data_IF_818706359122
#
_entry.id   IF_818706359122
#
_cell.length_a   1.000
_cell.length_b   1.000
_cell.length_c   1.000
_cell.angle_alpha   90.00
_cell.angle_beta   90.00
_cell.angle_gamma   90.00
#
_symmetry.space_group_name_H-M   'P 1'
#
loop_
_entity.id
_entity.type
_entity.pdbx_description
1 polymer ?
#
# COMPACT_ATOMS: atom_id res chain seq x y z
N UNK A 1 -9.76 6.42 -16.00
CA UNK A 1 -9.71 5.27 -14.81
C UNK A 1 -8.61 3.87 -16.34
N UNK A 2 -7.62 3.76 -15.14
CA UNK A 2 -6.69 2.78 -15.45
C UNK A 2 -6.95 1.34 -15.50
N UNK A 3 -6.96 0.38 -15.75
CA UNK A 3 -6.62 -1.28 -14.84
C UNK A 3 -5.68 -1.30 -14.10
N UNK A 4 -6.62 -1.84 -12.69
CA UNK A 4 -5.55 -1.86 -11.54
C UNK A 4 -5.49 -3.95 -11.69
N UNK A 5 -4.89 -4.21 -10.63
CA UNK A 5 -4.42 -5.60 -10.04
C UNK A 5 -4.18 -5.90 -8.62
N UNK A 6 -5.59 -6.69 -8.12
CA UNK A 6 -5.07 -6.88 -6.62
C UNK A 6 -5.12 -8.45 -6.55
N UNK A 7 -3.93 -8.57 -5.64
CA UNK A 7 -3.93 -10.19 -5.58
C UNK A 7 -3.90 -10.44 -3.37
N UNK A 8 -3.96 -11.17 -3.54
CA UNK A 8 -4.49 -11.62 -2.20
C UNK A 8 -3.76 -12.95 -1.82
N UNK A 9 -3.32 -13.49 -0.66
CA UNK A 9 -2.99 -14.53 0.14
C UNK A 9 -2.68 -14.69 1.43
N UNK A 10 -2.80 -16.02 2.09
CA UNK A 10 -2.05 -16.84 2.63
C UNK A 10 -0.89 -16.88 2.80
N UNK A 11 0.07 -16.01 3.94
CA UNK A 11 1.87 -16.74 3.15
C UNK A 11 2.73 -16.52 4.95
N UNK A 12 3.46 -16.96 4.75
CA UNK A 12 4.54 -17.17 6.17
C UNK A 12 5.24 -15.88 6.06
N UNK A 13 6.17 -15.55 7.34
CA UNK A 13 6.87 -14.23 7.55
C UNK A 13 8.09 -14.11 6.52
N UNK A 14 8.57 -15.18 6.38
CA UNK A 14 9.31 -15.46 5.38
C UNK A 14 9.24 -14.69 3.69
N UNK A 15 7.68 -15.41 3.58
CA UNK A 15 7.36 -14.83 2.35
C UNK A 15 7.32 -13.58 2.14
N UNK A 16 6.75 -13.14 3.30
CA UNK A 16 5.89 -11.50 3.42
C UNK A 16 7.53 -11.24 3.61
N UNK A 17 8.64 -11.13 3.98
CA UNK A 17 9.90 -10.34 3.89
C UNK A 17 9.80 -10.01 2.51
N UNK A 18 10.53 -11.24 1.89
CA UNK A 18 10.72 -11.39 0.15
C UNK A 18 9.52 -10.90 0.01
N UNK A 19 8.41 -10.88 -0.50
CA UNK A 19 7.64 -10.21 -1.26
C UNK A 19 8.15 -8.53 -0.92
N UNK A 20 8.19 -8.14 0.33
CA UNK A 20 8.27 -6.64 0.54
C UNK A 20 9.72 -6.31 -0.35
N UNK A 21 10.61 -7.23 -0.23
CA UNK A 21 12.39 -6.79 -0.82
C UNK A 21 12.10 -6.37 -1.90
N UNK A 22 11.49 -7.68 -2.69
CA UNK A 22 11.14 -7.76 -4.40
C UNK A 22 10.14 -6.81 -5.13
N UNK A 23 9.39 -5.96 -4.22
CA UNK A 23 9.15 -4.96 -4.63
C UNK A 23 8.85 -3.64 -3.87
N UNK A 24 9.71 -3.36 -3.36
CA UNK A 24 9.73 -2.02 -2.95
C UNK A 24 11.05 -1.47 -2.56
N UNK A 25 12.06 -2.26 -1.91
CA UNK A 25 13.46 -1.83 -1.99
C UNK A 25 14.28 -0.85 -2.26
N UNK A 26 14.01 -1.45 -3.64
CA UNK A 26 14.43 0.13 -4.91
C UNK A 26 13.24 1.08 -5.17
N UNK A 27 12.22 1.62 -4.34
CA UNK A 27 11.19 2.30 -4.63
C UNK A 27 11.54 3.58 -3.22
N UNK A 28 10.93 4.36 -3.52
CA UNK A 28 10.40 5.29 -2.55
C UNK A 28 9.41 4.96 -1.58
N UNK A 29 9.32 4.32 -1.25
CA UNK A 29 8.51 3.09 -0.46
C UNK A 29 8.40 3.91 1.31
N UNK A 30 7.35 3.99 1.85
CA UNK A 30 6.92 4.22 2.90
C UNK A 30 6.19 3.25 3.82
N UNK A 31 5.95 2.96 4.45
CA UNK A 31 4.99 2.06 5.73
C UNK A 31 4.40 2.72 7.07
N UNK A 32 3.25 2.06 7.34
CA UNK A 32 2.05 2.38 8.30
C UNK A 32 1.95 1.62 9.37
N UNK A 33 2.52 1.03 10.47
CA UNK A 33 1.97 -0.13 11.37
C UNK A 33 0.69 0.72 12.16
N UNK A 34 0.22 -0.46 12.39
CA UNK A 34 -0.77 -0.26 12.59
C UNK A 34 -0.84 -0.34 14.35
N UNK A 35 -0.86 0.54 15.12
CA UNK A 35 -0.74 0.29 17.03
C UNK A 35 -1.81 1.17 16.95
N UNK A 36 -2.85 1.06 18.29
CA UNK A 36 -3.85 1.51 18.80
C UNK A 36 -3.19 2.97 19.53
N UNK A 37 -2.03 3.34 19.69
CA UNK A 37 -1.71 4.51 20.31
C UNK A 37 -1.15 5.47 19.60
N UNK A 38 -0.91 5.32 17.88
CA UNK A 38 -0.39 6.06 17.19
C UNK A 38 -0.12 5.67 15.48
N UNK A 39 -0.89 6.81 14.91
CA UNK A 39 -0.64 6.26 13.39
C UNK A 39 0.17 6.92 12.84
N UNK A 40 1.45 6.38 12.55
CA UNK A 40 2.76 7.56 11.87
C UNK A 40 3.03 6.52 10.68
N UNK A 41 3.49 7.62 9.77
CA UNK A 41 3.67 7.19 8.32
C UNK A 41 5.52 7.64 8.51
N UNK A 42 6.00 6.48 8.14
CA UNK A 42 7.52 6.32 8.43
C UNK A 42 8.21 5.93 6.86
N UNK A 43 9.12 6.84 6.35
CA UNK A 43 9.98 6.54 5.01
C UNK A 43 11.11 5.18 5.12
N UNK A 44 10.78 4.44 3.94
CA UNK A 44 11.64 3.13 3.79
C UNK A 44 11.24 1.88 3.77
N UNK A 45 11.65 1.06 4.26
CA UNK A 45 11.23 -0.27 4.92
C UNK A 45 10.99 -0.28 6.39
N UNK A 46 9.88 -1.27 6.85
CA UNK A 46 9.65 -1.56 8.41
C UNK A 46 11.31 -2.01 8.65
N UNK A 47 11.99 -1.87 9.63
CA UNK A 47 12.90 -2.91 10.30
C UNK A 47 12.32 -4.19 10.89
N UNK A 48 11.01 -3.59 11.27
CA UNK A 48 10.47 -5.24 11.88
C UNK A 48 8.87 -5.42 11.21
N UNK A 49 8.66 -6.93 11.26
CA UNK A 49 7.57 -6.91 10.27
C UNK A 49 6.43 -7.10 11.53
N UNK A 50 5.27 -5.76 11.14
CA UNK A 50 4.52 -5.91 12.45
C UNK A 50 3.46 -6.95 12.61
N UNK A 51 2.15 -6.94 13.34
CA UNK A 51 1.18 -8.23 13.42
C UNK A 51 0.31 -7.00 12.44
N UNK A 52 0.08 -5.87 11.99
CA UNK A 52 -1.03 -5.64 11.14
C UNK A 52 -0.07 -4.30 10.70
N UNK A 53 0.29 -3.82 9.54
CA UNK A 53 0.85 -2.87 8.89
C UNK A 53 0.50 -2.93 6.96
N UNK A 54 0.91 -1.98 6.85
CA UNK A 54 1.19 -1.76 5.26
C UNK A 54 2.77 -1.06 4.54
N UNK A 55 2.84 -1.02 3.29
CA UNK A 55 3.98 -0.97 2.68
C UNK A 55 3.60 0.03 1.20
N UNK A 56 3.94 0.98 1.18
CA UNK A 56 3.46 1.68 -0.06
C UNK A 56 4.72 2.28 -0.43
N UNK A 57 4.28 2.37 -2.24
CA UNK A 57 5.28 3.24 -3.01
C UNK A 57 3.75 3.70 -4.70
N UNK A 58 4.73 4.58 -4.84
CA UNK A 58 3.65 4.76 -6.17
C UNK A 58 3.19 3.89 -6.99
N UNK A 59 4.08 2.69 -7.40
CA UNK A 59 3.37 1.38 -7.96
C UNK A 59 2.52 0.69 -7.34
N UNK A 60 2.67 0.68 -6.03
CA UNK A 60 2.10 -0.38 -5.04
C UNK A 60 1.69 -0.44 -3.95
N UNK A 61 0.70 -0.81 -3.63
CA UNK A 61 0.77 -1.18 -1.89
C UNK A 61 0.49 -2.47 -1.36
N UNK A 62 1.31 -3.18 -0.23
CA UNK A 62 1.30 -4.01 0.40
C UNK A 62 0.36 -3.99 1.84
N UNK A 63 -0.66 -4.72 1.85
CA UNK A 63 -1.04 -4.70 3.57
C UNK A 63 -1.36 -6.07 3.94
N UNK A 64 -0.94 -6.63 5.25
CA UNK A 64 -1.10 -7.42 5.92
C UNK A 64 -1.38 -7.31 7.35
N UNK A 65 -1.94 -8.30 8.06
CA UNK A 65 -2.63 -8.70 9.08
C UNK A 65 -2.51 -10.14 9.52
N UNK A 66 -1.68 -10.22 10.89
CA UNK A 66 -1.03 -11.76 11.31
C UNK A 66 -2.46 -12.49 12.05
N UNK A 67 -2.82 -13.67 11.06
CA UNK A 67 -3.49 -14.66 11.92
C UNK A 67 -2.74 -15.98 11.97
N UNK A 68 -3.18 -16.46 13.17
CA UNK A 68 -2.28 -17.10 13.65
C UNK A 68 -0.42 -17.19 13.72
N UNK A 69 -0.40 -18.31 12.63
CA UNK A 69 0.89 -18.54 12.50
C UNK A 69 1.35 -18.00 11.00
N UNK A 70 0.46 -17.08 9.91
CA UNK A 70 0.29 -17.16 8.86
C UNK A 70 0.08 -15.31 9.04
N UNK A 71 0.40 -14.84 7.64
CA UNK A 71 0.14 -13.41 7.30
C UNK A 71 -1.37 -13.29 5.98
N UNK A 72 -2.43 -12.85 6.37
CA UNK A 72 -3.65 -12.86 5.25
C UNK A 72 -2.71 -10.84 4.62
N UNK A 73 -2.42 -11.21 3.32
CA UNK A 73 -1.89 -10.24 2.12
C UNK A 73 -2.89 -9.89 1.10
N UNK A 74 -3.22 -8.36 1.38
CA UNK A 74 -3.47 -7.85 0.01
C UNK A 74 -2.90 -6.94 -0.57
N UNK A 75 -2.28 -6.84 -1.92
CA UNK A 75 -1.50 -6.73 -2.81
C UNK A 75 -2.25 -5.80 -3.78
N UNK A 76 -1.76 -4.17 -4.32
CA UNK A 76 -3.05 -3.50 -4.74
C UNK A 76 -2.15 -2.76 -5.57
N UNK A 77 -1.54 -3.02 -7.30
CA UNK A 77 -0.68 -2.68 -7.83
C UNK A 77 -1.04 -2.17 -9.26
N UNK A 78 -0.49 -1.17 -9.93
CA UNK A 78 -0.83 -0.59 -10.84
C UNK A 78 -0.30 -0.93 -12.19
N UNK A 79 0.24 -2.25 -12.27
CA UNK A 79 0.81 -2.98 -12.84
C UNK A 79 0.81 -4.39 -12.71
N UNK A 80 0.32 -5.63 -13.59
CA UNK A 80 0.77 -6.77 -13.25
C UNK A 80 2.19 -6.96 -12.55
N UNK A 81 2.06 -8.09 -11.43
CA UNK A 81 3.00 -8.41 -10.98
C UNK A 81 2.83 -9.56 -10.62
N UNK A 82 4.52 -11.21 -10.81
CA UNK A 82 4.26 -12.45 -10.97
C UNK A 82 4.85 -12.74 -9.59
N UNK A 83 4.14 -12.74 -8.29
CA UNK A 83 4.28 -13.24 -7.14
C UNK A 83 3.88 -14.71 -7.00
N UNK A 84 4.53 -15.99 -6.58
CA UNK A 84 4.09 -17.15 -6.61
C UNK A 84 3.06 -17.29 -5.38
N UNK A 85 3.16 -16.47 -4.99
CA UNK A 85 2.79 -17.05 -2.72
C UNK A 85 1.08 -16.18 -3.04
N UNK A 86 0.95 -15.24 -3.74
CA UNK A 86 -0.53 -14.61 -4.12
C UNK A 86 -1.02 -14.75 -5.34
N UNK A 87 -2.25 -15.09 -5.06
CA UNK A 87 -3.46 -15.24 -6.58
C UNK A 87 -3.92 -13.64 -6.74
N UNK A 88 -4.38 -13.77 -7.70
CA UNK A 88 -5.17 -12.28 -8.80
C UNK A 88 -6.29 -12.95 -8.49
N UNK A 89 -6.78 -11.88 -7.59
CA UNK A 89 -8.21 -11.36 -6.86
C UNK A 89 -9.23 -11.71 -8.44
N UNK A 90 -9.55 -12.16 -8.95
CA UNK A 90 -10.75 -12.21 -10.00
C UNK A 90 -11.27 -10.77 -10.22
N UNK A 91 -12.26 -10.72 -11.42
CA UNK A 91 -12.98 -9.55 -11.63
C UNK A 91 -12.11 -8.27 -12.36
N UNK A 92 -13.17 -7.44 -13.00
CA UNK A 92 -12.51 -6.06 -14.00
C UNK A 92 -12.22 -5.09 -12.50
N UNK A 93 -10.89 -5.04 -12.25
CA UNK A 93 -10.43 -3.73 -11.51
C UNK A 93 -10.11 -2.20 -12.12
N UNK A 94 -10.69 -1.44 -11.75
CA UNK A 94 -10.00 0.32 -12.44
C UNK A 94 -9.82 0.82 -11.05
N UNK A 95 -8.75 1.60 -12.21
CA UNK A 95 -7.66 2.94 -10.62
C UNK A 95 -8.41 3.74 -11.20
N UNK A 96 -8.78 4.95 -10.38
CA UNK A 96 -8.85 6.56 -10.63
C UNK A 96 -8.51 6.85 -9.07
N UNK A 97 -6.56 7.80 -10.25
CA UNK A 97 -5.59 8.34 -9.50
C UNK A 97 -6.83 9.88 -9.18
N UNK A 98 -6.64 9.82 -7.98
CA UNK A 98 -8.10 10.97 -6.67
C UNK A 98 -7.16 12.27 -7.32
N UNK A 99 -6.11 12.82 -7.69
CA UNK A 99 -5.50 13.78 -7.58
C UNK A 99 -5.65 14.64 -6.37
N UNK A 100 -5.93 14.17 -5.63
CA UNK A 100 -6.94 14.54 -4.01
C UNK A 100 -5.65 14.07 -3.04
N UNK A 101 -5.10 15.31 -2.27
CA UNK A 101 -4.25 15.32 -0.87
C UNK A 101 -4.89 15.76 0.42
N UNK A 102 -4.84 14.94 1.41
CA UNK A 102 -5.18 15.32 2.35
C UNK A 102 -4.24 16.02 3.45
N UNK A 103 -4.08 16.48 4.49
CA UNK A 103 -3.03 16.72 5.56
C UNK A 103 -3.06 16.03 6.83
N UNK A 104 -1.87 15.44 6.49
CA UNK A 104 -1.75 14.56 8.06
C UNK A 104 -2.06 15.30 9.31
N UNK A 105 -1.74 16.59 8.92
CA UNK A 105 -1.57 17.54 10.43
C UNK A 105 -1.65 18.64 9.61
N UNK A 106 -2.82 19.91 10.61
CA UNK A 106 -3.01 20.76 10.37
C UNK A 106 -1.68 22.23 10.84
N UNK A 107 -0.55 21.53 11.85
CA UNK A 107 0.29 22.27 12.09
C UNK A 107 1.62 22.05 10.98
N UNK A 108 1.71 20.91 10.23
CA UNK A 108 2.48 20.92 9.26
C UNK A 108 2.49 21.99 7.52
N UNK A 109 1.89 23.10 7.79
CA UNK A 109 1.21 23.69 7.05
C UNK A 109 2.89 24.33 6.33
N UNK A 110 3.98 24.15 6.83
CA UNK A 110 5.10 24.94 5.92
C UNK A 110 6.08 23.66 5.21
N UNK A 111 5.71 22.59 5.27
CA UNK A 111 6.12 21.39 4.52
C UNK A 111 5.22 20.39 3.98
N UNK A 112 4.30 21.04 2.63
CA UNK A 112 3.57 20.43 2.42
C UNK A 112 3.09 19.24 1.65
N UNK A 113 3.85 18.24 2.07
CA UNK A 113 4.05 16.61 1.33
C UNK A 113 2.64 16.81 1.38
N UNK A 114 1.93 15.95 0.35
CA UNK A 114 0.51 15.72 0.07
C UNK A 114 0.39 13.92 -0.18
N UNK A 115 -0.04 13.28 0.84
CA UNK A 115 -0.47 12.34 0.56
C UNK A 115 -1.00 11.85 -1.03
N UNK A 116 -1.18 11.19 -1.82
CA UNK A 116 -1.37 10.48 -3.34
C UNK A 116 -1.85 9.34 -2.69
N UNK A 117 -2.94 9.01 -3.94
CA UNK A 117 -3.86 8.15 -3.47
C UNK A 117 -4.57 7.44 -4.88
N UNK A 118 -4.60 6.29 -5.04
CA UNK A 118 -5.34 5.26 -6.18
C UNK A 118 -6.77 5.03 -5.50
N UNK A 119 -7.98 5.01 -5.94
CA UNK A 119 -9.03 4.63 -5.53
C UNK A 119 -9.29 3.38 -6.57
N UNK A 120 -9.59 1.79 -5.84
CA UNK A 120 -9.74 0.78 -6.93
C UNK A 120 -11.79 0.39 -6.45
N UNK A 121 -11.69 0.17 -8.05
CA UNK A 121 -13.21 -0.30 -8.17
C UNK A 121 -13.30 -1.32 -8.80
N UNK A 122 -14.00 -2.34 -8.30
CA UNK A 122 -14.71 -3.34 -8.69
C UNK A 122 -15.98 -3.63 -9.04
N UNK A 123 -16.41 -3.49 -10.40
CA UNK A 123 -18.05 -3.80 -11.03
C UNK A 123 -18.42 -2.03 -10.75
N UNK A 124 -17.21 -1.24 -10.77
CA UNK A 124 -18.28 0.42 -10.68
C UNK A 124 -18.08 0.59 -9.37
N UNK A 125 -17.88 -0.31 -7.91
CA UNK A 125 -17.87 0.25 -6.44
C UNK A 125 -16.74 -0.02 -6.00
N UNK A 126 -16.50 1.20 -5.56
CA UNK A 126 -15.06 1.68 -4.97
C UNK A 126 -14.69 0.44 -3.55
N UNK A 127 -13.80 -0.33 -3.80
CA UNK A 127 -13.88 -1.34 -2.93
C UNK A 127 -12.09 -0.59 -2.21
N UNK A 128 -11.32 -0.19 -2.27
CA UNK A 128 -10.11 0.07 -2.01
C UNK A 128 -9.34 1.41 -2.24
N UNK A 129 -9.30 2.16 -1.15
CA UNK A 129 -8.45 3.55 -0.98
C UNK A 129 -6.62 3.10 -1.13
N UNK A 130 -6.12 2.83 -2.11
CA UNK A 130 -4.83 2.61 -1.61
C UNK A 130 -3.81 3.93 -1.94
N UNK A 131 -2.58 4.00 -0.95
CA UNK A 131 -1.62 4.68 -0.74
C UNK A 131 -1.11 4.71 -2.14
N UNK A 132 -0.23 6.07 -2.21
CA UNK A 132 0.78 5.93 -3.17
C UNK A 132 2.30 6.43 -2.99
N UNK A 133 2.05 7.43 -1.52
CA UNK A 133 3.22 7.83 -1.48
C UNK A 133 2.69 9.72 -0.97
N UNK A 134 3.74 10.89 -1.42
CA UNK A 134 3.76 11.72 -1.09
C UNK A 134 4.36 13.09 -2.29
N UNK A 135 3.43 13.68 -2.83
CA UNK A 135 3.91 14.70 -3.62
C UNK A 135 4.20 16.23 -2.79
N UNK A 136 5.13 16.48 -3.25
CA UNK A 136 5.70 18.03 -2.61
C UNK A 136 5.00 18.92 -3.73
N UNK A 137 4.38 20.10 -3.01
CA UNK A 137 4.32 21.18 -3.89
C UNK A 137 5.17 21.89 -3.92
N UNK A 138 5.69 22.24 -4.95
CA UNK A 138 6.86 23.52 -5.70
C UNK A 138 5.91 25.07 -6.01
N UNK A 139 6.24 25.25 -5.30
CA UNK A 139 5.66 26.79 -5.25
C UNK A 139 5.84 27.74 -6.77
#
# INVERSE_FOLDING_TARGET
MNKGYVYSGLIRLEELKKIINELFKDQNTYYTGYNLESYKISSGLPDEIFESCQVFSEEAELRWERTDNLYRVTLLAVKPVSIKELKLVEGEWLIEDSGSSFYLDKHLRNLVERITYNIYYRNSEATFISLRGFKRETK
#
